data_IF_091205019740
#
_entry.id   IF_091205019740
#
_cell.length_a   1.000
_cell.length_b   1.000
_cell.length_c   1.000
_cell.angle_alpha   90.00
_cell.angle_beta   90.00
_cell.angle_gamma   90.00
#
_symmetry.space_group_name_H-M   'P 1'
#
loop_
_entity.id
_entity.type
_entity.pdbx_description
1 polymer ?
#
# COMPACT_ATOMS: atom_id res chain seq x y z
N UNK A 1 -14.10 -35.79 -34.35
CA UNK A 1 -12.76 -35.96 -34.77
C UNK A 1 -11.86 -35.67 -34.07
N UNK A 2 -11.78 -36.01 -33.05
CA UNK A 2 -10.32 -36.69 -32.90
C UNK A 2 -8.83 -35.38 -33.13
N UNK A 3 -7.77 -36.63 -32.47
CA UNK A 3 -6.73 -36.39 -31.86
C UNK A 3 -6.36 -34.99 -30.80
N UNK A 4 -5.76 -35.17 -29.83
CA UNK A 4 -4.86 -34.40 -29.51
C UNK A 4 -4.03 -35.64 -28.71
N UNK A 5 -3.06 -36.33 -28.99
CA UNK A 5 -2.36 -37.40 -28.04
C UNK A 5 -1.40 -36.86 -27.12
N UNK A 6 -1.09 -37.20 -25.65
CA UNK A 6 0.01 -37.50 -25.11
C UNK A 6 0.98 -36.40 -24.92
N UNK A 7 1.22 -35.75 -23.80
CA UNK A 7 2.52 -35.39 -23.29
C UNK A 7 3.25 -36.42 -23.02
N UNK A 8 4.70 -36.39 -22.99
CA UNK A 8 6.04 -37.29 -22.72
C UNK A 8 6.21 -36.78 -21.16
N UNK A 9 6.31 -38.03 -20.42
CA UNK A 9 6.25 -38.43 -19.04
C UNK A 9 8.14 -37.59 -18.58
N UNK A 10 8.35 -37.31 -17.47
CA UNK A 10 9.44 -37.15 -16.80
C UNK A 10 10.35 -37.66 -16.60
N UNK A 11 11.71 -37.33 -16.78
CA UNK A 11 13.17 -37.94 -16.73
C UNK A 11 13.50 -37.80 -15.52
N UNK A 12 13.24 -38.58 -14.15
CA UNK A 12 14.11 -39.09 -13.56
C UNK A 12 15.78 -38.56 -13.61
N UNK A 13 16.59 -37.39 -13.06
CA UNK A 13 17.81 -37.08 -13.09
C UNK A 13 18.46 -38.20 -12.26
N UNK A 14 19.50 -38.70 -12.13
CA UNK A 14 19.69 -39.81 -11.27
C UNK A 14 21.06 -39.02 -11.01
N UNK A 15 21.50 -38.99 -9.53
CA UNK A 15 22.43 -38.57 -8.66
C UNK A 15 24.02 -38.64 -9.05
N UNK A 16 24.62 -38.47 -9.27
CA UNK A 16 26.35 -38.80 -9.80
C UNK A 16 26.64 -38.43 -8.69
N UNK A 17 27.58 -39.03 -7.90
CA UNK A 17 28.53 -38.85 -6.41
C UNK A 17 29.64 -37.85 -6.98
N UNK A 18 29.89 -37.03 -5.96
CA UNK A 18 30.94 -35.79 -5.71
C UNK A 18 32.18 -36.51 -5.21
N UNK A 19 33.25 -36.49 -6.62
CA UNK A 19 34.43 -36.75 -6.08
C UNK A 19 35.25 -35.79 -5.40
N UNK A 20 35.61 -35.34 -4.16
CA UNK A 20 36.57 -34.50 -3.68
C UNK A 20 38.01 -34.88 -3.95
N UNK A 21 38.05 -33.56 -4.81
CA UNK A 21 39.71 -33.83 -5.36
C UNK A 21 40.02 -32.54 -4.30
N UNK A 22 40.62 -32.31 -3.31
CA UNK A 22 41.15 -31.53 -2.79
C UNK A 22 42.30 -30.82 -3.89
N UNK A 23 42.58 -29.86 -4.07
CA UNK A 23 43.87 -29.60 -4.71
C UNK A 23 44.11 -28.44 -3.82
N UNK A 24 45.21 -27.91 -3.36
CA UNK A 24 45.99 -27.33 -2.29
C UNK A 24 46.96 -26.30 -2.93
N UNK A 25 46.60 -25.30 -2.80
CA UNK A 25 47.48 -23.76 -3.26
C UNK A 25 46.61 -22.63 -3.91
N UNK A 26 46.60 -21.83 -3.04
CA UNK A 26 45.71 -19.95 -3.69
C UNK A 26 44.54 -19.95 -2.57
N UNK A 27 44.53 -19.96 -0.93
CA UNK A 27 43.26 -19.33 -0.22
C UNK A 27 43.88 -18.00 0.23
N UNK A 28 43.39 -17.35 -1.07
CA UNK A 28 43.14 -15.73 -0.97
C UNK A 28 41.60 -15.73 -1.32
N UNK A 29 41.04 -15.69 -0.33
CA UNK A 29 39.70 -15.06 0.36
C UNK A 29 40.13 -13.76 0.16
N UNK A 30 39.68 -12.97 -1.05
CA UNK A 30 39.26 -11.75 -1.58
C UNK A 30 37.88 -11.16 -0.50
N UNK A 31 38.30 -10.51 0.42
CA UNK A 31 36.82 -9.78 1.35
C UNK A 31 36.75 -8.66 0.64
N UNK A 32 35.87 -8.92 -0.25
CA UNK A 32 35.22 -7.66 -0.76
C UNK A 32 34.50 -7.47 0.31
N UNK A 33 34.89 -5.61 0.38
CA UNK A 33 34.90 -4.98 1.63
C UNK A 33 33.38 -4.99 1.43
N UNK A 34 32.40 -5.22 2.03
CA UNK A 34 30.68 -4.38 2.61
C UNK A 34 30.98 -3.39 2.11
N UNK A 35 30.27 -2.65 1.29
CA UNK A 35 30.44 -1.33 1.45
C UNK A 35 29.12 -0.83 2.43
N UNK A 36 29.60 -0.75 3.43
CA UNK A 36 28.94 -0.03 4.58
C UNK A 36 28.64 1.01 4.17
N UNK A 37 27.19 1.28 3.45
CA UNK A 37 26.69 2.48 2.87
C UNK A 37 26.46 3.47 4.34
N UNK A 38 26.90 4.35 5.18
CA UNK A 38 27.05 4.70 5.97
C UNK A 38 25.42 5.07 6.02
N UNK A 39 24.62 4.90 7.28
CA UNK A 39 23.26 5.43 7.25
C UNK A 39 23.41 6.79 7.62
N UNK A 40 22.66 7.71 7.11
CA UNK A 40 22.80 9.32 7.63
C UNK A 40 21.72 9.09 8.90
N UNK A 41 22.75 9.89 9.86
CA UNK A 41 22.18 10.04 11.36
C UNK A 41 20.34 10.15 10.94
N UNK A 42 19.63 9.98 11.94
CA UNK A 42 18.12 10.22 12.19
C UNK A 42 18.33 11.53 12.46
N UNK A 43 19.26 12.65 12.61
CA UNK A 43 18.93 13.77 12.44
C UNK A 43 18.63 14.45 10.99
N UNK A 44 19.75 14.23 10.77
CA UNK A 44 19.97 14.46 9.06
C UNK A 44 18.51 13.88 7.97
N UNK A 45 17.68 12.46 8.04
CA UNK A 45 16.86 12.25 7.73
C UNK A 45 15.74 13.04 8.16
N UNK A 46 15.21 13.28 9.57
CA UNK A 46 14.57 14.37 10.17
C UNK A 46 14.54 15.48 9.52
N UNK A 47 15.47 16.47 9.51
CA UNK A 47 16.17 17.66 8.94
C UNK A 47 15.44 17.44 6.62
N UNK A 48 16.15 16.55 6.61
CA UNK A 48 15.42 16.37 5.00
C UNK A 48 13.65 16.05 5.04
N UNK A 49 13.47 15.17 6.08
CA UNK A 49 11.72 14.84 5.60
C UNK A 49 11.32 16.36 5.90
N UNK A 50 11.71 17.29 6.98
CA UNK A 50 10.72 18.49 6.74
C UNK A 50 10.64 19.64 6.12
N UNK A 51 12.17 19.26 5.09
CA UNK A 51 12.33 20.14 3.86
C UNK A 51 11.19 19.79 3.03
N UNK A 52 11.63 18.13 2.74
CA UNK A 52 10.34 17.91 1.53
C UNK A 52 8.75 17.97 1.90
N UNK A 53 8.42 17.73 3.09
CA UNK A 53 7.32 17.74 3.53
C UNK A 53 6.98 19.77 3.33
N UNK A 54 7.58 20.85 3.66
CA UNK A 54 7.05 22.25 3.65
C UNK A 54 7.01 21.73 1.92
N UNK A 55 7.87 21.47 1.30
CA UNK A 55 8.04 21.63 -0.46
C UNK A 55 6.74 21.45 -1.02
N UNK A 56 6.21 20.11 -0.28
CA UNK A 56 5.17 18.92 -1.17
C UNK A 56 3.72 19.88 -0.51
N UNK A 57 3.80 20.55 0.86
CA UNK A 57 3.21 21.31 1.07
C UNK A 57 2.77 22.24 0.32
N UNK A 58 3.48 22.93 -0.21
CA UNK A 58 3.54 24.12 -1.02
C UNK A 58 2.98 23.61 -2.34
N UNK A 59 3.86 22.14 -2.94
CA UNK A 59 3.15 21.89 -3.96
C UNK A 59 1.74 21.63 -4.24
N UNK A 60 1.28 20.84 -3.40
CA UNK A 60 -0.13 20.09 -2.19
C UNK A 60 -0.38 21.18 -1.72
N UNK A 61 -1.58 21.89 -1.51
CA UNK A 61 -2.35 22.51 0.00
C UNK A 61 -3.03 21.76 0.59
N UNK A 62 -3.91 21.41 0.05
CA UNK A 62 -4.80 20.25 0.00
C UNK A 62 -5.00 19.17 -0.33
N UNK A 63 -4.39 17.82 0.31
CA UNK A 63 -4.10 17.15 -0.91
C UNK A 63 -5.28 16.19 0.06
N UNK A 64 -6.32 15.70 -1.36
CA UNK A 64 -7.86 15.16 -1.03
C UNK A 64 -7.48 13.26 -0.92
N UNK A 65 -9.01 12.95 -0.47
CA UNK A 65 -8.94 11.44 -0.87
C UNK A 65 -9.79 11.04 -2.16
N UNK A 66 -9.00 10.28 -2.62
CA UNK A 66 -9.06 10.31 -4.43
C UNK A 66 -10.39 9.37 -4.30
N UNK A 67 -10.73 8.75 -3.06
CA UNK A 67 -12.23 7.49 -2.75
C UNK A 67 -13.38 8.54 -2.50
N UNK A 68 -14.20 8.46 -3.68
CA UNK A 68 -15.39 9.49 -3.48
C UNK A 68 -16.54 8.71 -1.94
N UNK A 69 -16.96 9.19 -1.24
CA UNK A 69 -17.23 8.80 0.24
C UNK A 69 -18.03 10.18 0.81
N UNK A 70 -19.38 9.56 1.38
CA UNK A 70 -20.04 10.42 2.23
C UNK A 70 -20.10 10.69 4.18
N UNK A 71 -19.42 8.98 4.31
CA UNK A 71 -19.54 8.80 5.47
C UNK A 71 -18.70 7.62 5.82
N UNK A 72 -17.93 7.32 7.22
CA UNK A 72 -16.81 6.79 7.57
C UNK A 72 -17.06 5.04 6.79
N UNK A 73 -18.44 4.82 6.88
CA UNK A 73 -19.08 3.18 6.80
C UNK A 73 -18.54 3.27 4.79
N UNK A 74 -19.32 4.50 3.98
CA UNK A 74 -19.18 4.60 2.47
C UNK A 74 -17.27 4.55 2.04
N UNK A 75 -16.36 5.36 2.87
CA UNK A 75 -15.14 5.13 2.84
C UNK A 75 -14.46 3.93 3.36
N UNK A 76 -14.55 2.84 4.32
CA UNK A 76 -14.86 1.63 4.72
C UNK A 76 -14.71 0.76 3.36
N UNK A 77 -16.24 0.74 2.96
CA UNK A 77 -16.38 -0.48 1.85
C UNK A 77 -15.42 -0.12 0.74
N UNK A 78 -15.45 1.32 0.35
CA UNK A 78 -14.57 1.82 -0.76
C UNK A 78 -13.58 1.65 -0.47
N UNK A 79 -12.33 1.98 0.44
CA UNK A 79 -11.24 1.04 0.60
C UNK A 79 -11.51 -0.24 0.17
N UNK A 80 -11.92 -1.09 0.75
CA UNK A 80 -12.09 -2.62 0.58
C UNK A 80 -12.07 -3.00 -1.01
N UNK A 81 -12.66 -2.48 -1.37
CA UNK A 81 -13.04 -2.41 -3.01
C UNK A 81 -11.51 -1.91 -3.46
N UNK A 82 -10.59 -0.87 -3.12
CA UNK A 82 -9.37 -0.43 -3.63
C UNK A 82 -8.29 -1.40 -3.50
N UNK A 83 -8.84 -2.28 -3.36
CA UNK A 83 -7.69 -3.30 -3.13
C UNK A 83 -7.27 -4.28 -4.18
N UNK A 84 -6.10 -3.75 -5.07
CA UNK A 84 -5.58 -3.54 -6.57
C UNK A 84 -6.94 -3.26 -7.09
N UNK A 85 -7.50 -2.23 -7.21
CA UNK A 85 -8.06 -1.47 -8.04
C UNK A 85 -7.46 -0.07 -8.20
N UNK A 86 -8.07 0.33 -9.23
CA UNK A 86 -7.93 1.77 -9.25
C UNK A 86 -9.25 2.62 -9.01
N UNK A 87 -8.50 3.84 -8.10
CA UNK A 87 -9.56 4.71 -7.27
C UNK A 87 -10.86 4.79 -8.09
N UNK A 88 -10.32 5.42 -9.48
CA UNK A 88 -11.38 5.66 -10.44
C UNK A 88 -12.02 4.66 -10.78
N UNK A 89 -11.77 3.47 -10.89
CA UNK A 89 -12.62 2.44 -11.31
C UNK A 89 -14.02 2.08 -9.59
N UNK A 90 -13.43 1.90 -8.84
CA UNK A 90 -13.89 2.27 -7.34
C UNK A 90 -15.21 3.16 -7.59
N UNK A 91 -14.84 4.41 -8.00
CA UNK A 91 -15.48 5.93 -8.08
C UNK A 91 -16.82 5.54 -8.55
N UNK A 92 -16.61 4.70 -9.94
CA UNK A 92 -17.59 4.87 -10.85
C UNK A 92 -18.65 3.43 -10.01
N UNK A 93 -17.98 2.81 -9.46
CA UNK A 93 -19.21 1.44 -8.85
C UNK A 93 -19.75 1.53 -8.08
N UNK A 94 -19.08 2.58 -6.56
CA UNK A 94 -19.54 3.06 -5.22
C UNK A 94 -20.99 3.50 -5.31
N UNK A 95 -21.63 4.26 -6.25
CA UNK A 95 -22.81 5.29 -6.08
C UNK A 95 -23.87 4.17 -6.68
N UNK A 96 -23.34 3.21 -7.15
CA UNK A 96 -24.77 1.91 -7.70
C UNK A 96 -25.03 1.24 -6.25
N UNK A 97 -23.77 0.74 -5.61
CA UNK A 97 -23.41 0.03 -4.75
C UNK A 97 -23.99 0.79 -3.22
N UNK A 98 -23.97 2.09 -3.41
CA UNK A 98 -24.77 2.63 -2.04
C UNK A 98 -25.86 3.13 -2.33
N UNK A 99 -26.41 3.05 -3.32
CA UNK A 99 -27.90 3.62 -3.29
C UNK A 99 -28.67 2.10 -3.16
N UNK A 100 -28.11 0.76 -3.46
CA UNK A 100 -28.74 -0.28 -2.86
C UNK A 100 -28.18 -0.85 -1.10
N UNK A 101 -27.42 -0.66 -0.87
CA UNK A 101 -26.60 -1.03 0.44
C UNK A 101 -26.15 0.23 1.28
N UNK A 102 -26.71 1.16 2.05
CA UNK A 102 -26.62 2.06 2.26
C UNK A 102 -25.84 1.86 4.05
N UNK A 103 -26.22 1.04 4.24
CA UNK A 103 -26.15 0.86 5.20
C UNK A 103 -25.72 -0.80 6.53
N UNK A 104 -24.82 -0.73 7.07
CA UNK A 104 -23.93 -2.14 7.10
C UNK A 104 -24.91 -2.92 7.33
N UNK A 105 -26.06 -3.05 7.87
CA UNK A 105 -27.50 -3.96 7.84
C UNK A 105 -27.54 -4.96 5.95
N UNK A 106 -27.82 -3.68 5.82
CA UNK A 106 -28.50 -4.29 4.52
C UNK A 106 -27.25 -4.67 3.20
N UNK A 107 -25.64 -4.33 3.62
CA UNK A 107 -24.82 -5.29 3.13
C UNK A 107 -24.46 -6.11 3.48
N UNK A 108 -24.90 -6.35 5.00
CA UNK A 108 -24.53 -7.88 5.60
C UNK A 108 -26.11 -8.66 5.00
N UNK A 109 -26.93 -8.20 4.56
CA UNK A 109 -27.66 -8.93 4.47
C UNK A 109 -27.79 -9.28 2.73
N UNK A 110 -26.75 -8.53 2.10
CA UNK A 110 -26.72 -8.53 0.38
C UNK A 110 -27.16 -10.04 -0.08
N UNK A 111 -27.60 -9.90 -1.35
CA UNK A 111 -27.77 -11.00 -1.89
C UNK A 111 -26.37 -11.58 -2.97
N UNK A 112 -25.26 -12.80 -2.37
CA UNK A 112 -23.56 -13.31 -2.79
C UNK A 112 -23.69 -12.78 -4.13
N UNK A 113 -24.93 -13.53 -5.25
CA UNK A 113 -24.55 -13.27 -6.47
C UNK A 113 -24.72 -11.66 -7.44
N UNK A 114 -25.71 -10.99 -6.79
CA UNK A 114 -25.98 -9.95 -6.80
C UNK A 114 -24.70 -8.54 -6.87
N UNK A 115 -24.38 -9.00 -5.40
CA UNK A 115 -23.47 -8.16 -5.17
C UNK A 115 -22.36 -8.49 -6.19
N UNK A 116 -22.06 -9.56 -6.27
CA UNK A 116 -20.68 -10.11 -7.13
C UNK A 116 -20.72 -9.41 -8.52
N UNK A 117 -22.13 -9.30 -9.12
CA UNK A 117 -21.81 -8.61 -10.44
C UNK A 117 -21.92 -6.98 -10.34
N UNK A 118 -22.43 -6.63 -8.92
CA UNK A 118 -22.25 -5.09 -8.90
C UNK A 118 -21.28 -4.43 -8.92
N UNK A 119 -20.04 -5.67 -8.40
CA UNK A 119 -18.88 -4.95 -8.13
C UNK A 119 -17.79 -5.83 -8.61
N UNK A 120 -18.08 -6.11 -9.90
CA UNK A 120 -17.55 -7.01 -10.64
C UNK A 120 -16.29 -6.58 -11.31
N UNK A 121 -16.52 -5.02 -11.80
CA UNK A 121 -15.55 -4.44 -12.24
C UNK A 121 -14.24 -3.75 -11.77
N UNK A 122 -14.28 -4.38 -10.16
CA UNK A 122 -13.54 -4.25 -9.64
C UNK A 122 -12.24 -4.79 -9.20
N UNK A 123 -12.17 -6.16 -9.97
CA UNK A 123 -11.52 -7.40 -9.81
C UNK A 123 -11.81 -8.00 -8.53
N UNK A 124 -11.26 -9.42 -8.08
CA UNK A 124 -11.58 -10.26 -7.31
C UNK A 124 -12.55 -10.11 -6.48
N UNK A 125 -13.10 -9.81 -7.22
CA UNK A 125 -15.20 -9.40 -6.93
C UNK A 125 -16.19 -10.38 -5.39
N UNK A 126 -15.13 -11.67 -6.16
CA UNK A 126 -15.84 -12.87 -5.25
C UNK A 126 -15.45 -12.92 -4.20
N UNK A 127 -13.82 -12.73 -3.96
CA UNK A 127 -13.50 -12.31 -2.38
C UNK A 127 -13.95 -11.13 -1.29
N UNK A 128 -13.95 -9.96 -2.37
CA UNK A 128 -14.59 -8.86 -2.28
C UNK A 128 -15.60 -8.67 -1.65
N UNK A 129 -17.07 -9.70 -2.25
CA UNK A 129 -18.26 -9.66 -2.03
C UNK A 129 -18.24 -9.95 -0.36
N UNK A 130 -17.65 -11.82 -0.70
CA UNK A 130 -17.41 -12.20 1.13
C UNK A 130 -17.29 -11.10 2.30
N UNK A 131 -15.92 -10.15 2.03
CA UNK A 131 -15.43 -9.65 2.91
C UNK A 131 -16.48 -8.40 3.23
N UNK A 132 -17.09 -8.13 1.89
CA UNK A 132 -18.02 -6.80 2.27
C UNK A 132 -19.37 -7.29 3.07
N UNK A 133 -20.05 -8.27 3.02
CA UNK A 133 -21.18 -9.02 3.43
C UNK A 133 -20.82 -9.09 5.06
N UNK A 134 -19.17 -9.99 5.10
CA UNK A 134 -18.91 -9.94 6.46
C UNK A 134 -18.43 -8.84 7.36
N UNK A 135 -18.00 -8.44 6.86
CA UNK A 135 -17.65 -6.87 7.42
C UNK A 135 -18.99 -6.15 8.09
N UNK A 136 -19.97 -5.79 6.93
CA UNK A 136 -20.75 -5.21 7.17
C UNK A 136 -21.76 -6.06 8.24
N UNK A 137 -22.03 -7.19 8.34
CA UNK A 137 -22.54 -7.88 10.05
C UNK A 137 -21.43 -7.75 10.98
N UNK A 138 -20.14 -7.80 10.82
CA UNK A 138 -19.48 -7.45 12.02
C UNK A 138 -19.52 -6.11 12.62
N UNK A 139 -19.97 -4.86 11.97
CA UNK A 139 -19.97 -3.79 12.12
C UNK A 139 -21.27 -3.45 12.65
N UNK A 140 -22.54 -4.10 11.94
CA UNK A 140 -23.86 -4.31 12.47
C UNK A 140 -23.98 -4.73 14.10
N UNK A 141 -23.60 -6.15 13.85
CA UNK A 141 -23.56 -6.78 15.19
C UNK A 141 -22.69 -6.21 16.55
N UNK A 142 -21.79 -6.17 16.37
CA UNK A 142 -20.57 -5.80 17.25
C UNK A 142 -20.37 -4.25 17.41
N UNK A 143 -20.81 -3.43 16.97
CA UNK A 143 -20.24 -1.84 16.50
C UNK A 143 -21.64 -0.91 16.36
N UNK A 144 -23.12 -1.14 16.24
CA UNK A 144 -24.54 -0.90 16.86
C UNK A 144 -24.31 0.44 15.03
N UNK A 145 -23.70 -0.53 14.27
CA UNK A 145 -23.66 0.06 12.76
C UNK A 145 -22.74 1.32 12.47
N UNK A 146 -22.01 1.12 13.57
CA UNK A 146 -20.71 2.34 13.76
C UNK A 146 -19.55 1.52 13.18
N UNK A 147 -18.79 2.08 12.07
CA UNK A 147 -17.66 1.94 11.98
C UNK A 147 -16.75 2.27 13.18
N UNK A 148 -15.99 1.39 13.59
CA UNK A 148 -14.88 1.47 14.80
C UNK A 148 -14.35 2.54 14.55
N UNK A 149 -13.12 3.27 15.80
CA UNK A 149 -12.70 4.57 15.29
C UNK A 149 -11.16 4.38 15.91
N UNK A 150 -10.99 2.96 16.48
CA UNK A 150 -9.71 2.18 17.11
C UNK A 150 -9.07 1.33 16.19
N UNK A 151 -7.63 1.44 15.77
CA UNK A 151 -7.01 0.40 15.34
C UNK A 151 -7.35 -0.77 15.51
N UNK A 152 -7.35 -1.19 16.70
CA UNK A 152 -7.71 -2.67 17.86
C UNK A 152 -8.32 -3.33 16.55
N UNK A 153 -9.80 -2.35 16.75
CA UNK A 153 -11.37 -2.49 16.50
C UNK A 153 -11.18 -2.91 14.66
N UNK A 154 -10.53 -1.82 14.20
CA UNK A 154 -10.93 -1.57 12.75
C UNK A 154 -9.86 -3.19 12.07
N UNK A 155 -9.32 -3.42 12.57
CA UNK A 155 -8.03 -4.66 12.26
C UNK A 155 -8.59 -5.69 11.98
N UNK A 156 -10.24 -6.23 13.41
CA UNK A 156 -10.90 -7.40 13.74
C UNK A 156 -11.89 -7.49 12.17
N UNK A 157 -12.43 -6.10 11.63
CA UNK A 157 -13.35 -6.38 10.35
C UNK A 157 -12.44 -7.07 8.90
N UNK A 158 -13.54 -7.74 9.07
CA UNK A 158 -12.85 -8.62 7.26
C UNK A 158 -12.89 -7.99 6.21
N UNK A 159 -11.32 -7.91 6.08
CA UNK A 159 -10.92 -7.31 4.75
C UNK A 159 -10.52 -6.28 5.04
N UNK A 160 -9.93 -6.10 6.16
CA UNK A 160 -9.44 -4.55 6.80
C UNK A 160 -8.34 -4.99 7.30
N UNK A 161 -7.38 -4.84 6.32
CA UNK A 161 -5.87 -4.57 7.24
C UNK A 161 -5.24 -3.42 7.81
N UNK A 162 -4.25 -3.82 8.24
CA UNK A 162 -3.55 -2.67 9.40
C UNK A 162 -3.58 -0.95 8.14
N UNK A 163 -3.18 -1.32 6.63
CA UNK A 163 -3.23 -0.09 5.80
C UNK A 163 -4.55 0.18 5.54
N UNK A 164 -5.72 -0.38 5.60
CA UNK A 164 -6.69 0.20 5.53
C UNK A 164 -7.41 0.75 6.57
N UNK A 165 -7.15 0.16 7.63
CA UNK A 165 -7.38 0.62 9.04
C UNK A 165 -6.66 2.16 8.92
N UNK A 166 -5.68 2.23 8.94
CA UNK A 166 -4.81 3.59 8.61
C UNK A 166 -5.37 4.87 7.95
N UNK A 167 -6.18 4.44 6.71
CA UNK A 167 -7.08 5.38 5.66
C UNK A 167 -8.16 5.89 6.56
N UNK A 168 -8.97 4.68 7.04
CA UNK A 168 -10.09 5.16 7.90
C UNK A 168 -10.24 6.05 9.28
N UNK A 169 -9.12 5.89 9.90
CA UNK A 169 -8.42 6.48 11.15
C UNK A 169 -7.99 8.37 10.62
N UNK A 170 -7.21 8.28 8.97
CA UNK A 170 -7.01 9.48 9.02
C UNK A 170 -7.84 10.02 8.39
N UNK A 171 -8.78 9.49 7.38
CA UNK A 171 -9.56 9.92 6.82
C UNK A 171 -11.02 10.68 7.22
N UNK A 172 -11.38 9.57 7.66
CA UNK A 172 -12.77 9.09 8.47
C UNK A 172 -12.77 10.46 10.03
N UNK A 173 -12.02 9.86 10.64
CA UNK A 173 -11.80 9.96 11.98
C UNK A 173 -10.56 11.50 12.28
N UNK A 174 -10.02 11.95 11.17
CA UNK A 174 -9.17 12.72 11.31
C UNK A 174 -7.84 12.38 12.75
N UNK A 175 -7.98 11.46 12.79
CA UNK A 175 -6.79 10.47 13.83
C UNK A 175 -5.30 10.60 12.78
N UNK A 176 -4.27 10.92 13.56
CA UNK A 176 -3.29 10.93 13.59
C UNK A 176 -2.43 9.74 12.47
N UNK A 177 -2.97 9.04 11.31
CA UNK A 177 -2.61 8.04 10.51
C UNK A 177 -0.95 8.03 9.35
N UNK A 178 -0.51 6.66 9.09
CA UNK A 178 0.22 7.16 8.46
C UNK A 178 0.05 5.58 7.35
N UNK A 179 -0.59 6.53 6.23
CA UNK A 179 -0.80 4.87 5.59
C UNK A 179 0.49 4.93 5.01
N UNK A 180 1.09 3.40 4.30
CA UNK A 180 2.10 3.18 3.55
C UNK A 180 1.54 2.13 2.28
N UNK A 181 1.28 2.82 1.36
CA UNK A 181 1.13 2.09 -0.09
C UNK A 181 2.45 1.57 -0.91
N UNK A 182 2.47 0.91 -2.30
CA UNK A 182 3.22 0.81 -2.53
C UNK A 182 4.12 1.98 -3.24
N UNK A 183 2.78 3.37 -3.37
CA UNK A 183 3.91 4.72 -3.59
C UNK A 183 4.63 5.22 -2.70
N UNK A 184 3.91 5.31 -1.32
CA UNK A 184 4.58 6.14 -0.55
C UNK A 184 6.29 4.95 0.20
N UNK A 185 6.02 3.65 0.26
CA UNK A 185 7.03 2.66 0.48
C UNK A 185 8.16 3.39 -1.03
N UNK A 186 7.97 3.14 -2.28
CA UNK A 186 8.84 3.22 -3.00
C UNK A 186 9.48 4.96 -2.76
N UNK A 187 8.24 5.77 -2.78
CA UNK A 187 8.60 7.30 -2.34
C UNK A 187 9.72 7.49 -1.24
N UNK A 188 9.20 7.08 -0.03
CA UNK A 188 10.38 6.79 0.99
C UNK A 188 11.71 6.35 0.85
N UNK A 189 11.58 4.89 -0.02
CA UNK A 189 13.06 4.49 0.00
C UNK A 189 13.53 5.54 -0.99
N UNK A 190 13.20 5.96 -1.82
CA UNK A 190 13.92 7.04 -2.94
C UNK A 190 14.76 8.23 -2.09
N UNK A 191 14.08 8.86 -1.34
CA UNK A 191 13.98 9.78 -0.81
C UNK A 191 14.74 9.70 0.53
N UNK A 192 15.14 8.42 1.22
CA UNK A 192 16.22 8.00 1.84
C UNK A 192 15.66 8.20 3.14
N UNK A 193 14.22 8.18 3.68
CA UNK A 193 13.68 8.10 4.72
C UNK A 193 13.50 7.01 5.52
N UNK A 194 13.38 5.54 4.66
CA UNK A 194 13.65 4.23 5.04
C UNK A 194 14.70 3.61 4.01
N UNK A 195 14.70 2.36 4.67
CA UNK A 195 15.57 1.30 4.09
C UNK A 195 14.90 0.32 3.93
N UNK A 196 13.72 0.11 4.85
CA UNK A 196 12.75 -1.03 4.61
C UNK A 196 12.27 -1.30 3.69
N UNK A 197 11.48 -2.61 3.35
CA UNK A 197 10.58 -2.96 2.19
C UNK A 197 9.23 -3.32 2.69
N UNK A 198 8.92 -3.57 4.08
CA UNK A 198 7.64 -4.19 5.05
C UNK A 198 7.86 -2.49 5.06
N UNK A 199 5.88 -2.74 5.15
CA UNK A 199 5.44 -1.47 4.77
C UNK A 199 5.02 -0.84 6.43
N UNK A 200 5.17 -1.67 7.68
CA UNK A 200 4.73 -1.82 8.66
C UNK A 200 6.50 -0.64 9.41
N UNK A 201 7.16 -1.43 8.69
CA UNK A 201 8.74 -0.76 9.37
C UNK A 201 8.77 0.45 8.63
N UNK A 202 8.10 0.66 7.60
CA UNK A 202 8.03 1.94 6.85
C UNK A 202 7.22 2.84 7.53
N UNK A 203 5.91 2.46 7.44
CA UNK A 203 5.12 3.19 8.66
C UNK A 203 5.63 3.76 10.06
N UNK A 204 6.52 3.10 10.94
CA UNK A 204 7.29 3.13 11.60
C UNK A 204 8.47 4.31 11.73
N UNK A 205 9.14 4.15 10.09
CA UNK A 205 10.07 4.89 10.56
C UNK A 205 9.94 6.72 9.70
N UNK A 206 8.72 6.80 9.25
CA UNK A 206 8.14 8.15 9.12
C UNK A 206 7.18 7.97 10.07
N UNK A 207 6.40 7.73 10.85
CA UNK A 207 6.23 7.93 12.50
C UNK A 207 7.47 8.45 13.41
N UNK A 208 8.62 8.16 13.39
CA UNK A 208 9.17 8.64 14.24
C UNK A 208 10.18 9.88 13.52
N UNK A 209 10.17 10.33 12.29
CA UNK A 209 10.70 11.17 11.88
C UNK A 209 9.75 12.26 11.54
N UNK A 210 8.67 12.37 11.93
CA UNK A 210 7.80 13.34 12.05
C UNK A 210 7.00 13.95 12.98
N UNK A 211 6.41 14.75 13.36
CA UNK A 211 5.35 15.12 14.41
C UNK A 211 4.15 14.10 14.34
N UNK A 212 3.00 14.04 15.04
CA UNK A 212 2.27 13.51 14.66
C UNK A 212 1.32 14.18 14.07
N UNK A 213 1.13 15.22 14.76
CA UNK A 213 -0.02 15.86 13.58
C UNK A 213 0.37 16.10 12.37
N UNK A 214 1.60 15.46 12.13
CA UNK A 214 1.91 15.98 10.36
C UNK A 214 1.72 14.52 9.27
N UNK A 215 1.27 13.30 10.30
CA UNK A 215 1.45 11.81 9.59
C UNK A 215 0.37 12.07 8.70
N UNK A 216 -1.08 11.95 8.74
CA UNK A 216 -1.68 11.80 7.29
C UNK A 216 -1.54 12.75 6.75
N UNK A 217 -1.00 13.85 6.40
CA UNK A 217 -1.24 14.67 5.65
C UNK A 217 0.50 14.73 4.70
N UNK A 218 1.36 14.19 5.28
CA UNK A 218 2.72 14.24 4.67
C UNK A 218 2.64 12.77 4.20
N UNK A 219 2.02 11.77 4.56
CA UNK A 219 1.86 10.58 4.36
C UNK A 219 1.03 10.13 3.31
N UNK A 220 -0.29 11.06 3.09
CA UNK A 220 -1.19 11.76 1.85
C UNK A 220 -0.39 12.29 0.69
N UNK A 221 0.38 13.08 0.86
CA UNK A 221 1.42 13.95 0.08
C UNK A 221 2.55 12.98 -0.52
N UNK A 222 3.32 12.11 0.35
CA UNK A 222 4.35 11.24 -0.42
C UNK A 222 3.36 10.38 -1.93
N UNK A 223 2.12 9.41 -0.92
CA UNK A 223 1.37 9.35 -1.51
C UNK A 223 0.97 9.38 -3.15
N UNK A 224 0.64 10.53 -3.07
CA UNK A 224 0.37 11.53 -4.69
C UNK A 224 1.21 11.48 -5.44
N UNK A 225 2.49 12.57 -4.70
CA UNK A 225 4.16 12.30 -5.12
C UNK A 225 3.98 11.34 -5.92
N UNK A 226 4.30 9.87 -5.13
CA UNK A 226 4.70 8.64 -5.47
C UNK A 226 3.24 8.37 -6.98
N UNK A 227 2.22 8.96 -7.08
CA UNK A 227 1.14 8.19 -7.90
C UNK A 227 1.28 9.34 -9.13
N UNK A 228 1.90 10.33 -9.32
CA UNK A 228 1.55 11.66 -9.89
C UNK A 228 3.10 12.12 -10.75
N UNK A 229 4.29 12.04 -9.97
CA UNK A 229 5.41 12.51 -9.76
C UNK A 229 6.58 11.89 -10.33
N UNK A 230 6.88 10.93 -9.00
CA UNK A 230 7.76 10.03 -8.42
C UNK A 230 7.42 8.58 -8.97
N UNK A 231 7.27 8.00 -10.33
CA UNK A 231 6.43 7.03 -10.90
C UNK A 231 7.44 5.59 -10.57
N UNK A 232 6.85 4.65 -10.60
CA UNK A 232 7.81 3.43 -10.85
C UNK A 232 8.59 3.21 -11.82
N UNK A 233 8.34 3.47 -12.97
CA UNK A 233 8.60 3.35 -14.37
C UNK A 233 8.81 4.77 -14.60
N UNK A 234 10.14 5.59 -15.26
CA UNK A 234 10.39 6.89 -15.66
C UNK A 234 9.67 7.94 -14.65
N UNK A 235 10.08 8.32 -13.73
CA UNK A 235 9.91 9.41 -13.27
C UNK A 235 10.41 10.84 -13.60
N UNK A 236 9.36 11.94 -13.50
CA UNK A 236 9.27 13.12 -13.64
C UNK A 236 10.19 14.03 -12.87
N UNK A 237 11.76 13.21 -12.85
CA UNK A 237 12.81 14.05 -12.12
C UNK A 237 13.04 15.26 -12.73
N UNK A 238 12.82 16.01 -13.76
CA UNK A 238 13.61 17.07 -13.65
C UNK A 238 12.44 18.20 -13.26
N UNK A 239 11.05 17.76 -12.82
CA UNK A 239 10.28 18.72 -12.62
C UNK A 239 9.41 18.35 -11.25
N UNK A 240 10.42 17.56 -11.01
CA UNK A 240 10.28 17.38 -9.11
C UNK A 240 10.47 18.07 -8.33
N UNK A 241 9.12 18.50 -7.58
CA UNK A 241 9.75 19.49 -6.70
C UNK A 241 10.88 19.61 -5.29
N UNK A 242 10.56 18.46 -5.14
CA UNK A 242 11.43 17.74 -4.04
C UNK A 242 12.95 17.00 -4.89
N UNK A 243 13.29 17.61 -5.69
CA UNK A 243 14.58 16.93 -6.34
C UNK A 243 15.53 17.21 -5.92
N UNK A 244 16.08 18.59 -5.41
CA UNK A 244 17.22 19.13 -4.60
C UNK A 244 17.47 18.22 -3.42
N UNK A 245 16.38 17.78 -2.82
CA UNK A 245 16.20 16.99 -1.32
C UNK A 245 16.48 15.36 -1.35
N UNK A 246 16.33 14.70 -3.05
CA UNK A 246 15.97 13.55 -3.36
C UNK A 246 18.01 13.11 -3.00
N UNK A 247 17.98 11.74 -2.49
CA UNK A 247 19.73 11.40 -2.44
C UNK A 247 19.63 9.85 -3.46
N UNK A 248 18.31 9.83 -4.63
CA UNK A 248 18.39 8.67 -5.57
C UNK A 248 19.21 8.84 -6.19
N UNK A 249 19.98 8.02 -6.44
CA UNK A 249 21.49 8.12 -7.35
C UNK A 249 20.63 7.86 -9.08
N UNK A 250 19.54 7.28 -9.30
CA UNK A 250 19.02 7.18 -10.49
C UNK A 250 18.29 8.06 -11.14
N UNK A 251 18.63 9.23 -10.09
CA UNK A 251 17.83 10.56 -10.53
C UNK A 251 18.10 10.99 -11.28
N UNK A 252 17.36 11.56 -12.81
CA UNK A 252 17.69 12.34 -13.69
C UNK A 252 18.32 11.45 -14.98
N UNK A 253 18.54 9.73 -14.71
CA UNK A 253 19.07 9.02 -15.72
C UNK A 253 18.38 8.36 -16.69
N UNK A 254 16.49 8.98 -16.71
CA UNK A 254 16.18 8.25 -17.45
C UNK A 254 15.15 9.67 -18.33
#
# INVERSE_FOLDING_TARGET
WSQWTALPRKRQLQQAPLHLGLNPLHNRVFLVPAMTTKSLPSSDRRKRLREIAKTLQRAMPSPQMELDHRSPWELLVATILSAQCTDQRVNQVTPSLFRQYRQPAELAAAHLPELEQLIRSTGFFKNKSKHLVACGKAVAERFGEQVPHTMEELITLPGVGRKTANVILGNAFGQPSVVVDTHVKRVAKRLGLTRSDNPDLVEQDLQRLLPKSQWTAVSQRLLLHGRYVCLARKPQCPTCPVYRHCPWKEKGLQ
#
